data_IF_690859764059
#
_entry.id   IF_690859764059
#
_cell.length_a   1.000
_cell.length_b   1.000
_cell.length_c   1.000
_cell.angle_alpha   90.00
_cell.angle_beta   90.00
_cell.angle_gamma   90.00
#
_symmetry.space_group_name_H-M   'P 1'
#
loop_
_entity.id
_entity.type
_entity.pdbx_description
1 polymer ?
#
# COMPACT_ATOMS: atom_id res chain seq x y z
N UNK A 1 18.35 -5.19 16.78
CA UNK A 1 17.22 -5.14 15.50
C UNK A 1 16.22 -6.40 15.82
N UNK A 2 16.26 -6.60 16.34
CA UNK A 2 15.06 -7.80 16.24
C UNK A 2 13.77 -7.93 16.31
N UNK A 3 13.27 -6.41 16.87
CA UNK A 3 12.06 -6.12 17.11
C UNK A 3 11.32 -5.23 15.82
N UNK A 4 12.36 -4.85 15.15
CA UNK A 4 12.15 -4.03 13.69
C UNK A 4 12.58 -5.56 12.56
N UNK A 5 12.03 -6.34 13.15
CA UNK A 5 12.02 -7.09 11.63
C UNK A 5 10.91 -7.59 11.21
N UNK A 6 10.57 -8.06 9.93
CA UNK A 6 9.28 -8.19 9.39
C UNK A 6 8.48 -9.14 10.01
N UNK A 7 9.02 -10.78 10.89
CA UNK A 7 8.75 -11.67 11.30
C UNK A 7 7.71 -10.98 13.14
N UNK A 8 8.52 -9.91 13.37
CA UNK A 8 8.12 -9.29 14.18
C UNK A 8 7.03 -8.25 14.52
N UNK A 9 6.94 -7.28 13.15
CA UNK A 9 6.05 -6.34 13.46
C UNK A 9 4.92 -6.77 12.54
N UNK A 10 5.04 -7.85 11.47
CA UNK A 10 3.98 -8.10 10.33
C UNK A 10 3.63 -9.19 10.40
N UNK A 11 1.92 -9.69 10.30
CA UNK A 11 1.17 -10.87 9.69
C UNK A 11 1.53 -11.21 8.38
N UNK A 12 2.35 -11.95 8.08
CA UNK A 12 2.45 -11.35 6.57
C UNK A 12 1.24 -12.74 6.01
N UNK A 13 0.24 -13.15 6.81
CA UNK A 13 -1.01 -13.80 6.30
C UNK A 13 -1.83 -12.93 6.00
N UNK A 14 -1.78 -12.22 6.26
CA UNK A 14 -2.89 -10.62 6.28
C UNK A 14 -2.76 -9.72 5.06
N UNK A 15 -1.74 -10.24 4.18
CA UNK A 15 -1.79 -9.64 2.75
C UNK A 15 -1.39 -10.12 1.54
N UNK A 16 -1.96 -10.24 0.50
CA UNK A 16 -1.62 -10.78 -0.60
C UNK A 16 -0.32 -10.85 -1.17
N UNK A 17 0.85 -9.63 -0.50
CA UNK A 17 1.72 -9.36 -1.05
C UNK A 17 2.74 -10.39 0.00
N UNK A 18 2.88 -11.38 0.53
CA UNK A 18 3.48 -11.97 1.50
C UNK A 18 4.89 -12.55 0.80
N UNK A 19 4.12 -12.81 -0.54
CA UNK A 19 6.15 -13.00 -1.46
C UNK A 19 7.15 -12.24 -1.76
N UNK A 20 6.21 -10.89 -1.71
CA UNK A 20 7.23 -9.82 -1.30
C UNK A 20 8.36 -9.80 -0.41
N UNK A 21 7.93 -10.38 0.95
CA UNK A 21 8.55 -10.30 2.11
C UNK A 21 9.69 -11.89 1.95
N UNK A 22 9.73 -12.85 0.83
CA UNK A 22 10.46 -13.77 1.04
C UNK A 22 11.86 -13.25 1.15
N UNK A 23 12.93 -13.58 2.41
CA UNK A 23 14.35 -13.60 1.86
C UNK A 23 14.75 -11.98 2.70
N UNK A 24 13.61 -11.16 3.27
CA UNK A 24 13.53 -9.81 3.67
C UNK A 24 13.72 -10.04 4.81
N UNK A 25 14.52 -9.47 5.74
CA UNK A 25 15.06 -9.08 6.84
C UNK A 25 13.71 -8.01 8.05
N UNK A 26 14.19 -7.02 7.01
CA UNK A 26 13.83 -6.17 7.87
C UNK A 26 12.41 -5.04 6.44
N UNK A 27 11.25 -4.16 7.04
CA UNK A 27 10.69 -3.94 6.32
C UNK A 27 10.93 -2.91 4.81
N UNK A 28 11.76 -2.51 5.14
CA UNK A 28 12.51 -1.17 4.44
C UNK A 28 13.09 -1.93 3.26
N UNK A 29 13.54 -2.72 3.22
CA UNK A 29 14.07 -3.48 2.14
C UNK A 29 13.29 -3.87 0.95
N UNK A 30 11.91 -3.72 0.94
CA UNK A 30 11.04 -4.28 -0.05
C UNK A 30 10.84 -2.85 -1.11
N UNK A 31 10.64 -1.73 -0.27
CA UNK A 31 10.51 -0.57 -0.97
C UNK A 31 10.48 -0.47 -2.33
N UNK A 32 11.93 -0.44 -2.70
CA UNK A 32 12.34 -0.69 -4.35
C UNK A 32 12.27 -1.98 -5.53
N UNK A 33 11.34 -2.76 -4.06
CA UNK A 33 10.67 -3.89 -5.03
C UNK A 33 8.78 -3.78 -5.45
N UNK A 34 8.19 -2.84 -4.91
CA UNK A 34 7.07 -2.82 -4.59
C UNK A 34 6.21 -2.52 -5.72
N UNK A 35 7.28 -1.84 -6.82
CA UNK A 35 6.65 -1.71 -8.49
C UNK A 35 6.46 -2.83 -9.31
N UNK A 36 7.20 -3.52 -9.13
CA UNK A 36 7.67 -4.49 -10.42
C UNK A 36 7.31 -5.76 -9.29
N UNK A 37 7.22 -6.23 -7.97
CA UNK A 37 6.21 -7.32 -7.42
C UNK A 37 4.08 -6.44 -7.87
N UNK A 38 4.22 -5.83 -7.91
CA UNK A 38 3.28 -5.38 -7.83
C UNK A 38 2.58 -6.31 -9.50
N UNK A 39 3.65 -5.82 -10.45
CA UNK A 39 2.99 -6.01 -11.68
C UNK A 39 3.06 -7.42 -12.07
N UNK A 40 3.97 -8.07 -11.31
CA UNK A 40 3.79 -9.70 -11.18
C UNK A 40 2.85 -10.35 -10.67
N UNK A 41 2.51 -9.79 -9.65
CA UNK A 41 1.20 -10.13 -8.92
C UNK A 41 0.12 -10.33 -9.70
N UNK A 42 0.04 -8.78 -10.19
CA UNK A 42 -1.04 -8.09 -10.87
C UNK A 42 -1.44 -9.25 -11.88
N UNK A 43 -0.69 -9.74 -12.56
CA UNK A 43 -0.70 -10.85 -14.34
C UNK A 43 -0.75 -12.04 -13.23
N UNK A 44 -1.09 -12.39 -11.99
CA UNK A 44 -2.07 -13.43 -12.10
C UNK A 44 -2.99 -13.72 -11.31
N UNK A 45 -3.53 -12.25 -10.84
CA UNK A 45 -4.87 -12.26 -10.57
C UNK A 45 -6.34 -12.86 -11.00
N UNK A 46 -7.03 -13.70 -10.44
CA UNK A 46 -8.12 -14.19 -11.25
C UNK A 46 -9.09 -13.12 -12.02
N UNK A 47 -9.51 -13.48 -12.95
CA UNK A 47 -10.24 -11.77 -13.85
C UNK A 47 -11.92 -11.92 -13.42
N UNK A 48 -12.19 -13.46 -12.49
CA UNK A 48 -13.41 -13.51 -12.28
C UNK A 48 -13.46 -12.28 -10.92
N UNK A 49 -12.59 -12.24 -9.87
CA UNK A 49 -12.42 -11.70 -9.17
C UNK A 49 -11.82 -10.06 -9.18
N UNK A 50 -11.08 -10.01 -10.14
CA UNK A 50 -10.52 -8.22 -10.37
C UNK A 50 -10.79 -7.93 -12.05
N UNK A 51 -10.89 -6.64 -11.99
CA UNK A 51 -11.04 -6.13 -13.53
C UNK A 51 -9.56 -5.56 -13.47
N UNK A 52 -8.71 -5.19 -14.62
CA UNK A 52 -7.86 -4.94 -14.96
C UNK A 52 -8.28 -3.17 -15.91
N UNK A 53 -8.17 -2.45 -15.16
CA UNK A 53 -9.05 -0.95 -15.20
C UNK A 53 -7.93 -0.02 -16.26
N UNK A 54 -6.62 -0.84 -16.20
CA UNK A 54 -5.78 0.35 -16.97
C UNK A 54 -4.68 -0.22 -17.01
N UNK A 55 -3.55 0.08 -17.64
CA UNK A 55 -2.39 -0.22 -17.67
C UNK A 55 -1.65 -0.25 -16.01
N UNK A 56 -1.40 -1.70 -15.73
CA UNK A 56 -0.66 -2.45 -14.84
C UNK A 56 -1.58 -1.48 -13.31
N UNK A 57 -3.42 -1.62 -13.93
CA UNK A 57 -4.35 -1.09 -12.69
C UNK A 57 -5.02 -2.41 -12.42
N UNK A 58 -4.99 -3.14 -11.14
CA UNK A 58 -6.16 -4.02 -10.93
C UNK A 58 -7.17 -3.42 -9.66
N UNK A 59 -8.30 -3.87 -10.13
CA UNK A 59 -9.32 -3.60 -8.94
C UNK A 59 -10.16 -4.77 -8.63
N UNK A 60 -10.21 -5.03 -7.27
CA UNK A 60 -11.29 -6.12 -7.19
C UNK A 60 -12.61 -5.43 -7.47
N UNK A 61 -13.48 -6.44 -8.08
CA UNK A 61 -14.82 -6.35 -8.50
C UNK A 61 -15.66 -5.67 -7.07
N UNK A 62 -15.34 -5.95 -5.80
CA UNK A 62 -16.04 -6.05 -4.71
C UNK A 62 -15.17 -4.64 -3.95
N UNK A 63 -14.40 -4.08 -4.45
CA UNK A 63 -14.01 -2.73 -3.81
C UNK A 63 -14.86 -1.38 -4.69
N UNK A 64 -15.17 -0.74 -3.70
CA UNK A 64 -15.71 0.98 -4.22
C UNK A 64 -14.71 1.71 -4.34
N UNK A 65 -14.84 2.16 -5.49
CA UNK A 65 -14.19 3.43 -5.63
C UNK A 65 -15.35 4.46 -6.37
N UNK A 66 -14.51 5.71 -5.55
CA UNK A 66 -15.05 6.72 -5.85
C UNK A 66 -14.77 7.84 -7.32
N UNK A 67 -15.64 8.04 -8.06
CA UNK A 67 -15.42 8.66 -9.45
C UNK A 67 -14.21 9.95 -9.54
N UNK A 68 -14.13 10.38 -8.26
CA UNK A 68 -13.17 11.39 -8.06
C UNK A 68 -12.25 10.62 -7.58
N UNK A 69 -11.86 9.79 -7.40
CA UNK A 69 -10.48 9.15 -6.90
C UNK A 69 -9.66 9.17 -8.39
N UNK A 70 -8.44 9.75 -8.26
CA UNK A 70 -7.11 9.50 -9.35
C UNK A 70 -6.76 7.98 -8.50
N UNK A 71 -6.53 6.94 -9.81
CA UNK A 71 -5.24 6.03 -9.73
C UNK A 71 -4.56 5.94 -10.62
N UNK A 72 -3.05 5.78 -10.60
CA UNK A 72 -1.85 5.48 -11.35
C UNK A 72 -1.90 4.20 -11.04
N UNK A 73 -1.06 3.30 -11.75
CA UNK A 73 -0.66 1.85 -11.83
C UNK A 73 1.23 2.48 -11.75
N UNK A 74 1.79 1.31 -11.19
CA UNK A 74 1.50 -0.13 -10.69
C UNK A 74 0.38 0.02 -9.70
N UNK A 75 -0.81 -0.59 -9.55
CA UNK A 75 -1.95 -0.48 -8.05
C UNK A 75 -2.25 -1.33 -8.53
N UNK A 76 -2.75 -1.99 -7.24
CA UNK A 76 -3.74 -3.43 -7.01
C UNK A 76 -4.91 -2.79 -5.62
N UNK A 77 -5.95 -2.79 -6.29
CA UNK A 77 -6.97 -2.93 -5.00
C UNK A 77 -7.30 -4.18 -4.65
N UNK A 78 -7.33 -4.50 -3.59
CA UNK A 78 -8.39 -5.63 -3.15
C UNK A 78 -9.84 -5.33 -2.46
N UNK A 79 -10.19 -6.62 -2.47
CA UNK A 79 -11.25 -7.06 -2.16
C UNK A 79 -11.66 -6.20 -0.87
N UNK A 80 -12.99 -5.71 -0.78
CA UNK A 80 -13.90 -5.05 -0.29
C UNK A 80 -13.33 -3.52 -0.20
N UNK A 81 -12.16 -3.55 -0.79
CA UNK A 81 -11.43 -2.00 -0.64
C UNK A 81 -12.22 -0.78 -0.51
N UNK A 82 -12.07 -0.10 -0.08
CA UNK A 82 -12.98 1.60 -0.43
C UNK A 82 -11.77 2.74 -0.66
N UNK A 83 -11.88 3.41 -1.87
CA UNK A 83 -10.89 4.65 -2.36
C UNK A 83 -12.19 5.61 -2.61
N UNK A 84 -11.70 6.39 -1.42
CA UNK A 84 -12.99 7.48 -1.03
C UNK A 84 -12.82 8.74 -1.90
N UNK A 85 -13.38 9.63 -2.12
CA UNK A 85 -13.86 11.07 -2.85
C UNK A 85 -12.27 11.52 -2.53
N UNK A 86 -11.77 11.73 -4.01
CA UNK A 86 -10.46 12.62 -4.21
C UNK A 86 -9.05 11.58 -3.34
N UNK A 87 -9.17 10.54 -3.30
CA UNK A 87 -8.09 10.03 -3.02
C UNK A 87 -7.02 10.21 -4.32
N UNK A 88 -5.86 10.25 -4.19
CA UNK A 88 -4.61 10.18 -5.14
C UNK A 88 -3.93 8.86 -5.00
N UNK A 89 -4.23 8.16 -5.61
CA UNK A 89 -2.92 6.63 -6.20
C UNK A 89 -2.12 7.45 -6.92
N UNK A 90 -0.53 7.18 -6.42
CA UNK A 90 0.49 7.85 -7.32
C UNK A 90 0.93 6.53 -8.12
N UNK A 91 1.00 5.54 -7.61
CA UNK A 91 1.38 4.63 -8.40
C UNK A 91 2.08 3.33 -6.99
N UNK A 92 2.60 2.08 -7.76
CA UNK A 92 3.17 1.47 -6.82
C UNK A 92 2.85 1.01 -5.28
N UNK A 93 1.58 0.96 -5.70
CA UNK A 93 0.47 0.86 -4.52
C UNK A 93 -0.39 -0.08 -4.27
N UNK A 94 0.26 -1.04 -3.64
CA UNK A 94 -0.89 -2.25 -2.60
C UNK A 94 -1.97 -2.10 -1.43
N UNK A 95 -2.75 -1.80 -1.89
CA UNK A 95 -4.06 -1.64 -1.20
C UNK A 95 -4.83 -2.61 -0.44
N UNK A 96 -4.52 -3.52 0.32
CA UNK A 96 -5.38 -4.36 0.97
C UNK A 96 -6.65 -4.96 1.44
N UNK A 97 -7.42 -6.28 1.41
CA UNK A 97 -8.93 -5.99 1.95
C UNK A 97 -9.02 -5.46 2.99
N UNK A 98 -10.42 -4.76 2.51
CA UNK A 98 -11.40 -4.19 3.16
C UNK A 98 -10.41 -2.91 4.34
N UNK A 99 -9.09 -2.39 3.18
CA UNK A 99 -8.22 -1.43 3.70
C UNK A 99 -9.40 0.52 3.35
N UNK A 100 -9.17 1.04 3.53
CA UNK A 100 -9.76 2.17 3.48
C UNK A 100 -8.47 3.19 2.94
N UNK A 101 -8.87 3.89 2.01
CA UNK A 101 -8.03 4.88 1.46
C UNK A 101 -8.88 6.26 1.22
N UNK A 102 -8.60 7.35 2.39
CA UNK A 102 -10.01 8.23 2.61
C UNK A 102 -10.07 9.47 1.50
N UNK A 103 -10.15 10.31 1.78
CA UNK A 103 -10.97 11.78 1.28
C UNK A 103 -9.12 12.40 1.53
N UNK A 104 -9.12 12.72 -0.07
CA UNK A 104 -7.57 13.32 0.01
C UNK A 104 -6.63 13.03 0.88
N UNK A 105 -6.71 11.66 0.34
CA UNK A 105 -5.78 10.59 0.91
C UNK A 105 -4.82 10.23 0.06
N UNK A 106 -2.86 10.72 -0.48
CA UNK A 106 -2.29 10.41 -1.36
C UNK A 106 -1.21 9.11 -0.79
N UNK A 107 -1.01 7.92 -1.92
CA UNK A 107 -0.75 6.78 -1.73
C UNK A 107 0.48 7.09 -2.82
N UNK A 108 2.02 6.49 -2.32
CA UNK A 108 3.17 6.40 -2.86
C UNK A 108 4.11 5.11 -2.86
N UNK A 109 4.27 4.58 -3.78
CA UNK A 109 5.02 3.32 -3.28
C UNK A 109 5.01 2.69 -1.59
N UNK A 110 3.48 1.99 -1.73
CA UNK A 110 3.23 1.60 -0.23
C UNK A 110 2.82 0.04 -0.49
N UNK A 111 3.04 -0.60 0.56
CA UNK A 111 1.93 -1.95 0.90
C UNK A 111 0.94 -1.44 1.70
N UNK A 112 -0.20 -1.30 1.72
CA UNK A 112 -1.13 -1.41 2.74
C UNK A 112 -1.66 -3.01 2.95
N UNK A 113 -1.43 -3.33 4.11
CA UNK A 113 -2.27 -5.02 4.80
C UNK A 113 -3.49 -4.86 4.70
N UNK A 114 -4.59 -5.95 5.45
CA UNK A 114 -5.66 -5.81 5.15
C UNK A 114 -6.23 -4.84 6.24
N UNK A 115 -7.00 -4.18 6.28
CA UNK A 115 -8.17 -3.18 7.04
C UNK A 115 -7.04 -2.21 7.49
N UNK A 116 -6.13 -1.82 7.19
CA UNK A 116 -5.54 -0.20 7.09
C UNK A 116 -6.33 0.36 6.76
N UNK A 117 -6.39 1.40 7.81
CA UNK A 117 -6.78 2.86 6.95
C UNK A 117 -6.58 3.96 7.52
N UNK A 118 -6.60 4.74 5.97
CA UNK A 118 -5.69 5.93 5.91
C UNK A 118 -6.56 6.90 5.43
N UNK A 119 -7.54 7.47 6.39
CA UNK A 119 -9.16 7.61 5.70
C UNK A 119 -9.15 9.22 5.65
N UNK A 120 -8.38 9.96 5.94
CA UNK A 120 -8.81 11.70 6.27
C UNK A 120 -7.36 12.52 5.58
N UNK A 121 -7.24 12.66 4.62
CA UNK A 121 -6.04 13.87 4.15
C UNK A 121 -4.69 13.11 4.71
N UNK A 122 -4.29 12.18 4.74
CA UNK A 122 -2.79 11.24 4.69
C UNK A 122 -2.17 11.42 3.41
N UNK A 123 -1.07 11.86 4.05
CA UNK A 123 0.11 11.42 2.83
C UNK A 123 0.45 10.38 3.68
N UNK A 124 0.95 8.89 2.33
CA UNK A 124 1.60 7.97 2.91
C UNK A 124 2.26 7.01 1.98
N UNK A 125 3.93 7.60 1.61
CA UNK A 125 5.06 7.28 1.28
C UNK A 125 5.79 6.69 1.37
N UNK A 126 6.45 5.25 0.60
CA UNK A 126 7.99 4.52 0.81
C UNK A 126 7.31 3.88 2.07
N UNK A 127 6.39 3.27 2.54
CA UNK A 127 5.70 2.79 3.74
C UNK A 127 4.97 1.39 3.42
N UNK A 128 5.31 0.57 4.74
CA UNK A 128 4.47 -0.96 4.70
C UNK A 128 3.84 -0.31 6.09
N UNK A 129 2.12 -0.55 5.88
CA UNK A 129 1.93 -0.66 7.14
C UNK A 129 0.83 -1.96 7.17
N UNK A 130 1.23 -2.24 8.50
CA UNK A 130 0.76 -3.99 8.88
C UNK A 130 -0.81 -3.62 8.99
N UNK A 131 -1.45 -4.94 9.38
CA UNK A 131 -2.46 -5.22 9.78
C UNK A 131 -3.47 -4.34 10.32
N UNK A 132 -4.66 -3.68 10.22
CA UNK A 132 -5.33 -3.04 10.51
C UNK A 132 -4.69 -1.70 11.52
N UNK A 133 -3.74 -1.38 10.78
CA UNK A 133 -3.04 -0.20 11.27
C UNK A 133 -3.78 0.94 10.95
N UNK A 134 -4.05 2.31 11.63
CA UNK A 134 -4.49 3.28 11.38
C UNK A 134 -4.10 4.65 11.54
N UNK A 135 -3.88 5.56 10.75
CA UNK A 135 -3.74 6.73 10.53
C UNK A 135 -4.64 8.08 10.72
N UNK A 136 -4.02 8.68 11.94
CA UNK A 136 -5.24 10.04 12.41
C UNK A 136 -5.10 10.70 11.35
N UNK A 137 -6.24 11.25 11.04
CA UNK A 137 -6.18 12.48 10.37
C UNK A 137 -5.40 13.40 10.49
N UNK A 138 -4.92 13.77 8.86
CA UNK A 138 -3.92 14.96 8.89
C UNK A 138 -2.74 14.08 9.11
N UNK A 139 -2.34 12.97 9.18
CA UNK A 139 -1.15 12.00 9.76
C UNK A 139 0.19 11.92 8.56
N UNK A 140 0.79 12.23 8.47
CA UNK A 140 1.72 12.07 7.07
C UNK A 140 3.25 11.11 7.77
N UNK A 141 3.59 10.40 6.39
CA UNK A 141 4.85 9.69 6.44
C UNK A 141 5.96 10.68 6.00
N UNK A 142 6.73 10.96 6.57
CA UNK A 142 7.84 12.07 5.94
C UNK A 142 9.24 11.57 5.83
N UNK A 143 9.80 11.14 5.06
CA UNK A 143 11.11 10.88 4.43
C UNK A 143 11.99 11.50 3.82
N UNK A 144 11.80 12.70 3.65
CA UNK A 144 12.67 13.63 3.08
C UNK A 144 13.46 14.57 4.18
N UNK A 145 14.47 14.39 4.21
CA UNK A 145 14.88 15.23 5.52
C UNK A 145 15.16 16.63 4.33
N UNK A 146 15.25 17.81 5.70
CA UNK A 146 15.47 18.76 5.31
C UNK A 146 17.06 19.59 4.65
N UNK A 147 17.83 18.40 5.43
CA UNK A 147 19.60 18.40 4.62
C UNK A 147 19.36 17.66 3.69
N UNK A 148 18.11 16.70 3.05
CA UNK A 148 18.40 15.87 2.09
C UNK A 148 18.95 14.56 2.15
N UNK A 149 20.00 14.70 3.40
CA UNK A 149 20.24 12.94 3.67
C UNK A 149 18.83 12.03 3.78
N UNK A 150 19.92 10.61 3.80
CA UNK A 150 18.82 9.64 4.01
C UNK A 150 18.42 9.61 5.78
N UNK A 151 17.32 8.86 5.95
CA UNK A 151 16.80 8.58 7.06
C UNK A 151 17.43 7.40 7.43
N UNK A 152 17.68 6.89 8.98
CA UNK A 152 18.95 6.11 9.61
C UNK A 152 18.16 5.67 10.38
N UNK A 153 18.06 4.20 10.96
CA UNK A 153 17.84 3.61 11.83
C UNK A 153 18.80 3.52 12.85
N UNK A 154 18.52 4.12 14.39
CA UNK A 154 19.35 3.73 15.06
C UNK A 154 19.17 2.49 16.20
N UNK A 155 20.60 1.90 16.79
CA UNK A 155 20.10 0.75 17.33
C UNK A 155 20.26 0.94 19.09
#
# INVERSE_FOLDING_TARGET
MKELTVQELYDLNETIAGELFEGVTYPWEVLPKIGEFIVKLGNTLPEDEYEKKGENIWIAKSAKVAPSAYINGPAIIGKDAEIRHCAFIRGNALVGEGAVVGNSTELKNVVLFNKVQVPHYNYVGDSVLGFKSHMGAGSITSNVKSDKTLATVST
#
